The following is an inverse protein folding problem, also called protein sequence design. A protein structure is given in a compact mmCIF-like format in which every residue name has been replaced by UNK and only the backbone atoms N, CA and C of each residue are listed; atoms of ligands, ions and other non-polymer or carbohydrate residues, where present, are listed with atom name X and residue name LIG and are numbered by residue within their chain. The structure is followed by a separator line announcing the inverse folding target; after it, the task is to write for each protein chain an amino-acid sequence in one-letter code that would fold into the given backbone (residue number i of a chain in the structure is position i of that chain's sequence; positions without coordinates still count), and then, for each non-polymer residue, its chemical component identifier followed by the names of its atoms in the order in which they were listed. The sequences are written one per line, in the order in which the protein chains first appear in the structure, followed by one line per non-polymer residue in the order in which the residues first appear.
data_IF_217047021797
#
_entry.id   IF_217047021797
#
_cell.length_a   1.000
_cell.length_b   1.000
_cell.length_c   1.000
_cell.angle_alpha   90.00
_cell.angle_beta   90.00
_cell.angle_gamma   90.00
#
_symmetry.space_group_name_H-M   'P 1'
#
loop_
_entity.id
_entity.type
_entity.pdbx_description
1 polymer ?
#
# COMPACT_ATOMS: atom_id res chain seq x y z
N UNK A 1 25.03 35.13 8.03
CA UNK A 1 23.97 34.48 7.89
C UNK A 1 24.49 33.23 8.22
N UNK A 2 24.43 32.35 9.38
CA UNK A 2 24.65 31.22 10.10
C UNK A 2 23.26 29.97 9.49
N UNK A 3 23.24 29.26 8.45
CA UNK A 3 22.37 28.50 8.04
C UNK A 3 23.08 27.20 8.91
N UNK A 4 22.52 26.78 9.74
CA UNK A 4 22.95 25.37 10.73
C UNK A 4 22.41 24.38 9.79
N UNK A 5 23.42 23.25 9.54
CA UNK A 5 22.72 22.35 8.32
C UNK A 5 21.93 21.45 9.05
N UNK A 6 20.77 20.93 8.70
CA UNK A 6 20.09 19.92 9.09
C UNK A 6 19.87 18.96 8.41
N UNK A 7 20.64 17.60 9.39
CA UNK A 7 20.96 16.40 8.34
C UNK A 7 19.62 15.65 8.26
N UNK A 8 19.39 15.32 6.98
CA UNK A 8 18.19 14.97 6.74
C UNK A 8 18.37 13.53 6.30
N UNK A 9 19.56 12.63 6.78
CA UNK A 9 20.22 11.60 6.81
C UNK A 9 18.39 10.63 7.35
N UNK A 10 17.70 10.94 7.89
CA UNK A 10 16.89 9.68 8.11
C UNK A 10 15.35 9.76 7.06
N UNK A 11 15.13 10.77 6.68
CA UNK A 11 14.13 11.15 5.14
C UNK A 11 14.64 10.38 4.04
N UNK A 12 15.80 10.64 4.13
CA UNK A 12 16.77 9.85 2.70
C UNK A 12 16.58 8.51 2.77
N UNK A 13 17.19 8.04 3.86
CA UNK A 13 17.08 6.42 4.52
C UNK A 13 16.00 5.76 4.41
N UNK A 14 15.00 6.55 4.58
CA UNK A 14 13.41 5.93 4.59
C UNK A 14 12.81 6.11 3.39
N UNK A 15 13.34 7.03 2.37
CA UNK A 15 12.89 7.27 0.93
C UNK A 15 13.60 5.63 0.16
N UNK A 16 15.09 5.50 0.40
CA UNK A 16 15.64 4.49 -0.15
C UNK A 16 15.15 3.02 0.10
N UNK A 17 14.86 3.34 1.51
CA UNK A 17 13.86 1.42 2.45
C UNK A 17 12.94 1.41 1.45
N UNK A 18 12.00 2.25 1.31
CA UNK A 18 10.63 2.30 0.66
C UNK A 18 10.75 1.91 -0.85
N UNK A 19 11.75 1.93 -1.39
CA UNK A 19 11.89 1.53 -2.98
C UNK A 19 12.53 0.17 -2.86
N UNK A 20 13.36 -0.13 -1.92
CA UNK A 20 13.61 -1.35 -2.12
C UNK A 20 12.86 -2.34 -1.49
N UNK A 21 12.05 -2.03 -0.25
CA UNK A 21 10.22 -2.74 0.06
C UNK A 21 9.26 -2.46 -1.36
N UNK A 22 9.32 -1.76 -1.88
CA UNK A 22 8.59 -2.21 -3.29
C UNK A 22 8.94 -3.09 -4.38
N UNK A 23 10.23 -3.39 -4.27
CA UNK A 23 10.91 -4.08 -5.11
C UNK A 23 10.89 -5.56 -4.46
N UNK A 24 10.94 -5.74 -3.21
CA UNK A 24 10.34 -6.95 -2.69
C UNK A 24 9.01 -7.61 -2.62
N UNK A 25 8.23 -6.77 -2.54
CA UNK A 25 6.87 -6.76 -2.51
C UNK A 25 6.28 -7.40 -3.95
N UNK A 26 6.90 -6.60 -4.65
CA UNK A 26 6.82 -7.01 -5.92
C UNK A 26 6.81 -8.02 -6.40
N UNK A 27 8.15 -8.43 -6.03
CA UNK A 27 8.84 -9.56 -6.56
C UNK A 27 7.78 -11.14 -6.24
N UNK A 28 7.40 -11.26 -4.74
CA UNK A 28 6.52 -12.05 -4.34
C UNK A 28 5.15 -12.00 -5.44
N UNK A 29 4.67 -10.89 -5.85
CA UNK A 29 3.32 -10.91 -6.68
C UNK A 29 3.49 -11.21 -8.00
N UNK A 30 4.70 -11.03 -8.08
CA UNK A 30 5.51 -11.84 -10.00
C UNK A 30 4.92 -12.94 -10.71
N UNK A 31 4.80 -13.55 -9.96
CA UNK A 31 4.51 -15.15 -10.54
C UNK A 31 3.24 -15.18 -10.66
N UNK A 32 2.12 -14.42 -9.82
CA UNK A 32 0.86 -14.24 -10.46
C UNK A 32 0.64 -13.21 -11.07
N UNK A 33 0.98 -12.19 -10.78
CA UNK A 33 0.83 -10.68 -11.59
C UNK A 33 2.09 -10.40 -12.19
N UNK A 34 2.69 -10.48 -13.54
CA UNK A 34 3.42 -10.11 -14.12
C UNK A 34 3.57 -8.63 -13.94
N UNK A 35 2.50 -8.25 -14.33
CA UNK A 35 2.59 -6.72 -15.06
C UNK A 35 2.47 -5.78 -13.83
N UNK A 36 2.35 -6.35 -12.37
CA UNK A 36 2.14 -5.75 -11.11
C UNK A 36 2.83 -4.80 -11.22
N UNK A 37 2.62 -3.19 -11.30
CA UNK A 37 3.83 -2.19 -10.59
C UNK A 37 3.80 -1.36 -9.42
N UNK A 38 4.69 -0.74 -9.08
CA UNK A 38 4.30 0.05 -7.63
C UNK A 38 3.17 1.34 -7.59
N UNK A 39 2.79 1.00 -8.71
CA UNK A 39 1.57 2.10 -8.45
C UNK A 39 0.08 1.49 -8.12
N UNK A 40 0.10 -0.28 -8.63
CA UNK A 40 -0.69 -0.84 -7.95
C UNK A 40 -0.54 -1.17 -6.79
N UNK A 41 0.75 -1.27 -6.12
CA UNK A 41 1.30 -2.04 -4.91
C UNK A 41 0.32 -0.56 -3.59
N UNK A 42 0.52 0.14 -4.36
CA UNK A 42 0.30 1.78 -4.03
C UNK A 42 -1.08 1.64 -3.34
N UNK A 43 -1.79 0.93 -4.81
CA UNK A 43 -3.37 1.03 -4.78
C UNK A 43 -4.06 0.11 -3.77
N UNK A 44 -3.35 -1.07 -3.71
CA UNK A 44 -3.33 -2.48 -2.66
C UNK A 44 -3.19 -1.58 -1.23
N UNK A 45 -2.43 -1.17 -1.08
CA UNK A 45 -2.25 -1.12 0.42
C UNK A 45 -3.56 0.06 0.80
N UNK A 46 -3.28 1.17 0.32
CA UNK A 46 -4.37 2.79 0.33
C UNK A 46 -5.67 1.47 0.58
N UNK A 47 -5.80 1.08 -0.39
CA UNK A 47 -7.25 0.35 -0.15
C UNK A 47 -8.11 -0.66 0.82
N UNK A 48 -6.78 -1.59 1.19
CA UNK A 48 -6.98 -1.90 2.62
C UNK A 48 -6.79 -1.11 4.10
N UNK A 49 -6.02 0.93 4.02
CA UNK A 49 -6.14 1.14 4.82
C UNK A 49 -7.57 1.60 4.44
N UNK A 50 -8.23 1.91 3.49
CA UNK A 50 -9.78 2.92 3.34
C UNK A 50 -10.74 1.54 3.97
N UNK A 51 -10.77 0.50 3.38
CA UNK A 51 -11.42 -0.16 4.44
C UNK A 51 -11.17 -0.66 5.99
N UNK A 52 -9.92 -0.79 6.59
CA UNK A 52 -9.19 -0.77 7.67
C UNK A 52 -10.33 0.59 8.08
N UNK A 53 -10.31 1.98 8.08
CA UNK A 53 -10.90 3.21 8.38
C UNK A 53 -12.16 3.14 8.37
N UNK A 54 -12.79 2.50 7.11
CA UNK A 54 -14.26 2.46 7.15
C UNK A 54 -14.78 1.41 7.87
N UNK A 55 -14.61 0.53 8.55
CA UNK A 55 -14.93 -0.35 9.25
C UNK A 55 -15.03 -0.27 10.64
N UNK A 56 -13.77 0.82 11.15
CA UNK A 56 -14.12 1.64 12.55
C UNK A 56 -15.53 2.28 12.25
N UNK A 57 -15.82 2.47 11.18
CA UNK A 57 -17.42 3.48 11.55
C UNK A 57 -18.62 3.19 11.41
N UNK A 58 -18.90 1.89 11.55
CA UNK A 58 -19.78 0.58 11.47
C UNK A 58 -20.28 0.23 12.70
N UNK A 59 -21.67 0.59 13.31
CA UNK A 59 -21.42 0.11 14.31
C UNK A 59 -21.55 -1.01 14.36
N UNK A 60 -21.76 -2.36 13.64
CA UNK A 60 -21.51 -3.92 14.17
C UNK A 60 -20.75 -4.17 12.94
N UNK A 61 -19.46 -5.09 13.36
CA UNK A 61 -18.46 -5.46 12.24
C UNK A 61 -19.18 -6.88 11.74
N UNK A 62 -18.87 -6.28 10.47
CA UNK A 62 -19.21 -7.47 9.16
C UNK A 62 -18.82 -8.71 9.44
N UNK A 63 -19.42 -9.84 8.81
CA UNK A 63 -19.02 -10.98 8.77
C UNK A 63 -17.20 -11.16 8.06
N UNK A 64 -16.24 -11.89 8.73
CA UNK A 64 -15.15 -11.51 7.99
C UNK A 64 -15.01 -11.75 6.77
N UNK A 65 -15.79 -12.92 5.99
CA UNK A 65 -15.89 -13.14 4.29
C UNK A 65 -16.30 -11.87 3.60
N UNK A 66 -16.96 -11.25 4.21
CA UNK A 66 -17.64 -10.10 3.75
C UNK A 66 -16.42 -9.13 3.85
N UNK A 67 -15.93 -8.61 4.67
CA UNK A 67 -14.29 -8.17 4.77
C UNK A 67 -13.38 -8.15 3.77
N UNK A 68 -13.19 -9.18 3.58
CA UNK A 68 -11.97 -10.03 2.97
C UNK A 68 -12.25 -9.79 1.28
N UNK A 69 -13.69 -10.16 0.86
CA UNK A 69 -14.10 -9.72 -0.16
C UNK A 69 -14.31 -8.10 -0.77
N UNK A 70 -14.84 -7.52 0.01
CA UNK A 70 -14.51 -5.59 0.49
C UNK A 70 -13.41 -5.70 0.14
N UNK A 71 -12.36 -5.93 0.62
CA UNK A 71 -10.68 -5.20 1.17
C UNK A 71 -10.26 -6.12 0.14
N UNK A 72 -10.14 -7.43 -1.28
CA UNK A 72 -9.85 -7.32 -2.36
C UNK A 72 -10.03 -6.76 -3.48
N UNK A 73 -11.72 -6.23 -3.50
CA UNK A 73 -12.45 -5.15 -4.36
C UNK A 73 -11.89 -3.70 -4.05
N UNK A 74 -11.51 -3.56 -3.06
CA UNK A 74 -11.17 -2.04 -3.16
C UNK A 74 -9.70 -1.80 -2.93
N UNK A 75 -8.81 -2.72 -2.80
CA UNK A 75 -7.89 -3.10 -3.38
C UNK A 75 -7.61 -3.17 -4.57
N UNK A 76 -8.08 -3.52 -5.35
CA UNK A 76 -7.82 -2.68 -6.93
C UNK A 76 -8.17 -1.48 -6.96
N UNK A 77 -8.85 -1.04 -6.41
CA UNK A 77 -9.77 0.80 -7.05
C UNK A 77 -8.60 1.77 -6.88
N UNK A 78 -8.14 1.94 -8.38
CA UNK A 78 -7.01 2.64 -8.70
C UNK A 78 -5.83 2.33 -9.04
N UNK A 79 -5.52 0.61 -9.44
CA UNK A 79 -4.89 -0.04 -10.26
C UNK A 79 -5.40 0.15 -11.53
N UNK A 80 -3.77 -0.48 -12.33
CA UNK A 80 -3.76 0.45 -13.17
C UNK A 80 -3.50 -1.19 -14.09
N UNK A 81 -2.44 -2.03 -13.82
CA UNK A 81 -2.08 -3.40 -14.12
C UNK A 81 -2.82 -4.50 -13.49
N UNK A 82 -3.14 -4.37 -12.12
CA UNK A 82 -4.07 -5.39 -11.29
C UNK A 82 -4.99 -5.92 -11.60
N UNK A 83 -5.30 -7.42 -11.86
CA UNK A 83 -6.69 -7.90 -12.16
C UNK A 83 -7.01 -9.24 -11.39
#
# INVERSE_FOLDING_TARGET
MNIKETPVTNAVNLAFFMVNLALVLRRQLRPTQPDFSVLDLKAHFRGLKYVAETLKLLPQKPDPIVIQQIAAQVALIGAVNAT
#
